data_IF_248910048318
#
_entry.id   IF_248910048318
#
_cell.length_a   1.000
_cell.length_b   1.000
_cell.length_c   1.000
_cell.angle_alpha   90.00
_cell.angle_beta   90.00
_cell.angle_gamma   90.00
#
_symmetry.space_group_name_H-M   'P 1'
#
loop_
_entity.id
_entity.type
_entity.pdbx_description
1 polymer ?
#
# COMPACT_ATOMS: atom_id res chain seq x y z
N UNK A 1 34.16 0.60 -12.17
CA UNK A 1 33.16 -0.53 -12.17
C UNK A 1 31.81 0.03 -10.64
N UNK A 2 30.46 -0.23 -11.77
CA UNK A 2 29.67 0.52 -10.40
C UNK A 2 29.60 -0.55 -9.44
N UNK A 3 29.83 0.14 -8.54
CA UNK A 3 29.43 -1.36 -6.79
C UNK A 3 28.07 -1.34 -6.81
N UNK A 4 27.69 -2.89 -7.19
CA UNK A 4 25.80 -3.53 -6.93
C UNK A 4 26.12 -3.81 -4.95
N UNK A 5 25.12 -2.55 -5.12
CA UNK A 5 24.97 -2.91 -3.28
C UNK A 5 23.93 -3.81 -3.28
N UNK A 6 23.72 -4.95 -2.13
CA UNK A 6 22.82 -5.90 -2.07
C UNK A 6 22.03 -5.28 -0.73
N UNK A 7 20.62 -4.62 -0.71
CA UNK A 7 19.99 -4.08 0.21
C UNK A 7 18.81 -4.86 0.85
N UNK A 8 19.13 -5.67 2.00
CA UNK A 8 18.16 -6.53 2.89
C UNK A 8 17.13 -6.08 3.30
N UNK A 9 15.85 -6.18 3.06
CA UNK A 9 14.50 -5.14 3.81
C UNK A 9 14.00 -6.65 4.88
N UNK A 10 14.34 -6.55 6.08
CA UNK A 10 13.44 -7.47 7.20
C UNK A 10 12.49 -6.47 7.66
N UNK A 11 11.34 -7.30 7.93
CA UNK A 11 9.95 -7.36 8.15
C UNK A 11 9.68 -8.05 9.01
N UNK A 12 8.99 -7.52 9.92
CA UNK A 12 8.01 -8.82 11.00
C UNK A 12 6.70 -8.70 10.70
N UNK A 13 6.94 -7.84 9.29
CA UNK A 13 5.02 -7.92 9.21
C UNK A 13 5.49 -8.31 6.93
N UNK A 14 4.24 -8.20 6.08
CA UNK A 14 4.70 -7.77 4.73
C UNK A 14 6.01 -7.49 3.94
N UNK A 15 6.77 -6.19 4.61
CA UNK A 15 7.44 -5.80 4.30
C UNK A 15 7.37 -4.21 3.10
N UNK A 16 5.86 -4.33 2.73
CA UNK A 16 5.53 -2.91 1.69
C UNK A 16 6.22 -1.70 2.31
N UNK A 17 6.06 -1.43 3.85
CA UNK A 17 6.51 0.09 4.19
C UNK A 17 8.05 0.13 4.19
N UNK A 18 8.72 -1.22 4.13
CA UNK A 18 10.10 -0.73 3.62
C UNK A 18 10.08 -0.74 1.92
N UNK A 19 9.52 -1.03 1.49
CA UNK A 19 9.50 -1.09 -0.11
C UNK A 19 9.10 0.45 -0.68
N UNK A 20 8.32 0.79 0.47
CA UNK A 20 7.97 2.66 -0.15
C UNK A 20 9.08 3.42 0.17
N UNK A 21 9.42 3.41 1.80
CA UNK A 21 10.50 4.02 2.06
C UNK A 21 11.86 3.66 1.42
N UNK A 22 12.19 2.85 1.14
CA UNK A 22 13.11 2.15 -0.07
C UNK A 22 13.26 3.18 -1.46
N UNK A 23 12.49 2.94 -2.19
CA UNK A 23 11.99 3.52 -3.15
C UNK A 23 11.98 5.45 -3.18
N UNK A 24 11.76 5.49 -2.32
CA UNK A 24 11.40 7.31 -1.87
C UNK A 24 13.02 7.69 -1.68
N UNK A 25 13.85 6.75 -0.74
CA UNK A 25 15.45 7.12 -0.70
C UNK A 25 16.08 6.95 -1.83
N UNK A 26 15.85 5.97 -2.70
CA UNK A 26 16.84 5.31 -4.05
C UNK A 26 16.97 6.53 -4.93
N UNK A 27 15.45 6.98 -4.95
CA UNK A 27 14.94 8.26 -5.83
C UNK A 27 16.17 9.55 -5.72
N UNK A 28 16.55 9.29 -4.82
CA UNK A 28 17.76 10.67 -4.07
C UNK A 28 18.88 10.34 -4.51
N UNK A 29 19.44 9.52 -5.12
CA UNK A 29 20.60 8.89 -5.68
C UNK A 29 20.49 8.72 -7.42
N UNK A 30 20.96 8.90 -8.06
CA UNK A 30 21.21 9.08 -9.51
C UNK A 30 22.16 7.48 -9.82
N UNK A 31 23.28 7.38 -9.15
CA UNK A 31 23.95 6.34 -9.12
C UNK A 31 24.05 5.49 -8.44
N UNK A 32 22.98 4.84 -7.65
CA UNK A 32 22.97 3.70 -6.88
C UNK A 32 22.03 2.73 -7.34
N UNK A 33 23.28 1.56 -7.54
CA UNK A 33 22.99 0.15 -8.27
C UNK A 33 22.97 -1.02 -7.38
N UNK A 34 21.68 -1.28 -6.85
CA UNK A 34 21.22 -1.92 -5.99
C UNK A 34 20.48 -3.41 -6.81
N UNK A 35 20.62 -4.81 -5.80
CA UNK A 35 19.45 -5.19 -5.48
C UNK A 35 18.51 -5.37 -4.50
N UNK A 36 17.00 -5.72 -4.12
CA UNK A 36 16.49 -5.69 -2.91
C UNK A 36 16.67 -6.93 -2.73
N UNK A 37 16.40 -7.75 -1.63
CA UNK A 37 16.10 -9.20 -0.84
C UNK A 37 15.07 -8.72 0.22
N UNK A 38 14.28 -9.36 0.54
CA UNK A 38 13.00 -9.12 0.77
C UNK A 38 13.09 -10.37 2.02
N UNK A 39 12.78 -10.18 3.09
CA UNK A 39 12.95 -11.29 4.53
C UNK A 39 11.47 -10.47 5.15
N UNK A 40 10.17 -11.10 4.95
CA UNK A 40 8.84 -10.75 5.95
C UNK A 40 8.75 -11.82 6.33
N UNK A 41 7.81 -11.40 7.53
CA UNK A 41 7.66 -12.32 8.96
C UNK A 41 8.53 -12.91 9.32
N UNK A 42 9.79 -11.76 9.81
CA UNK A 42 10.83 -12.34 10.32
C UNK A 42 10.82 -11.96 11.69
N UNK A 43 10.44 -12.91 12.85
CA UNK A 43 9.76 -13.10 14.01
C UNK A 43 10.81 -13.64 14.98
N UNK A 44 11.93 -13.77 14.81
CA UNK A 44 12.56 -15.25 15.32
C UNK A 44 13.81 -14.34 15.48
N UNK A 45 14.82 -14.75 16.01
CA UNK A 45 16.35 -14.26 16.52
C UNK A 45 16.93 -15.20 15.45
N UNK A 46 16.63 -16.52 15.27
CA UNK A 46 17.25 -17.54 14.61
C UNK A 46 16.93 -17.17 12.85
N UNK A 47 15.49 -16.38 12.65
CA UNK A 47 15.63 -15.88 11.32
C UNK A 47 16.74 -14.94 11.05
N UNK A 48 16.43 -14.10 11.89
CA UNK A 48 17.56 -12.99 12.08
C UNK A 48 19.02 -13.48 11.93
N UNK A 49 19.66 -14.69 12.72
CA UNK A 49 20.71 -15.54 12.34
C UNK A 49 20.90 -16.12 11.26
N UNK A 50 19.87 -16.50 10.33
CA UNK A 50 20.09 -17.00 8.74
C UNK A 50 19.96 -15.85 8.22
N UNK A 51 19.56 -14.49 8.18
CA UNK A 51 20.00 -13.34 7.39
C UNK A 51 21.00 -12.87 7.58
N UNK A 52 21.83 -12.95 8.97
CA UNK A 52 22.91 -12.57 8.85
C UNK A 52 24.26 -13.28 8.39
N UNK A 53 24.24 -14.29 8.79
CA UNK A 53 25.23 -15.44 7.91
C UNK A 53 24.72 -15.67 6.15
N UNK A 54 23.94 -15.41 5.52
CA UNK A 54 23.93 -14.61 4.40
C UNK A 54 24.62 -13.68 3.91
N UNK A 55 24.47 -12.47 4.57
CA UNK A 55 24.90 -11.38 4.46
C UNK A 55 26.61 -11.48 4.40
N UNK A 56 26.85 -12.42 5.27
CA UNK A 56 28.56 -12.49 5.41
C UNK A 56 29.15 -13.03 4.34
N UNK A 57 28.23 -13.86 3.35
CA UNK A 57 28.99 -14.64 2.46
C UNK A 57 28.75 -13.53 1.50
N UNK A 58 28.20 -12.13 1.07
CA UNK A 58 28.03 -11.21 0.55
C UNK A 58 28.88 -9.82 0.65
N UNK A 59 28.90 -8.98 -0.15
CA UNK A 59 29.26 -8.02 -0.49
C UNK A 59 28.99 -6.75 -0.59
N UNK A 60 28.64 -5.62 -0.08
CA UNK A 60 28.39 -4.13 -0.41
C UNK A 60 26.41 -4.13 0.57
N UNK A 61 26.43 -4.80 1.63
CA UNK A 61 24.90 -5.00 2.10
C UNK A 61 25.34 -3.84 2.98
N UNK A 62 23.57 -3.71 2.80
CA UNK A 62 23.04 -2.26 3.45
C UNK A 62 21.54 -3.27 3.91
N UNK A 63 21.54 -3.19 5.33
CA UNK A 63 19.42 -3.83 5.90
C UNK A 63 19.04 -2.76 6.26
N UNK A 64 18.10 -2.50 5.81
CA UNK A 64 16.86 -1.90 6.64
C UNK A 64 15.92 -2.54 6.98
N UNK A 65 15.34 -2.13 8.59
CA UNK A 65 14.34 -3.05 8.74
C UNK A 65 13.17 -2.29 9.46
N UNK A 66 12.06 -3.25 9.72
CA UNK A 66 10.82 -2.26 10.16
C UNK A 66 10.58 -3.55 11.32
N UNK A 67 11.04 -3.94 12.31
CA UNK A 67 10.36 -4.34 13.93
C UNK A 67 10.51 -3.71 14.43
N UNK A 68 9.04 -4.22 14.93
CA UNK A 68 8.30 -3.57 16.06
C UNK A 68 8.80 -4.14 17.56
N UNK A 69 8.60 -4.92 17.53
CA UNK A 69 9.08 -5.59 18.84
C UNK A 69 10.25 -5.35 19.23
N UNK A 70 10.45 -4.81 20.97
CA UNK A 70 11.67 -4.61 21.00
C UNK A 70 12.80 -5.31 21.23
N UNK A 71 12.57 -6.68 21.51
CA UNK A 71 13.25 -7.66 21.66
C UNK A 71 14.00 -8.08 20.29
N UNK A 72 13.56 -8.29 19.62
CA UNK A 72 13.77 -8.58 18.37
C UNK A 72 15.22 -7.42 17.56
N UNK A 73 14.18 -6.15 17.87
CA UNK A 73 15.00 -5.57 17.30
C UNK A 73 16.18 -4.88 17.71
N UNK A 74 16.27 -4.99 19.11
CA UNK A 74 17.64 -4.88 19.98
C UNK A 74 18.31 -5.87 19.14
N UNK A 75 17.94 -7.04 18.87
CA UNK A 75 18.50 -8.41 18.67
C UNK A 75 19.62 -8.10 17.57
N UNK A 76 18.69 -7.86 16.51
CA UNK A 76 19.17 -7.71 15.13
C UNK A 76 20.02 -6.60 14.84
N UNK A 77 20.08 -5.38 15.85
CA UNK A 77 21.20 -4.18 15.90
C UNK A 77 22.62 -4.68 16.50
N UNK A 78 22.29 -5.30 17.23
CA UNK A 78 23.50 -5.55 18.48
C UNK A 78 24.39 -7.35 16.90
N UNK A 79 22.86 -8.14 16.78
CA UNK A 79 23.93 -9.07 15.38
C UNK A 79 25.05 -8.25 14.27
N UNK A 80 24.05 -7.20 13.68
CA UNK A 80 24.47 -6.31 12.80
C UNK A 80 25.65 -5.47 12.95
N UNK A 81 25.68 -4.98 14.32
CA UNK A 81 26.86 -4.22 14.97
C UNK A 81 28.39 -5.68 15.22
N UNK A 82 27.79 -6.44 15.70
CA UNK A 82 29.07 -7.62 15.60
C UNK A 82 29.62 -7.80 14.20
N UNK A 83 28.79 -8.04 13.27
CA UNK A 83 29.14 -8.56 12.10
C UNK A 83 29.89 -6.86 11.16
N UNK A 84 29.80 -5.81 11.36
CA UNK A 84 30.33 -4.84 11.15
C UNK A 84 28.92 -4.14 9.94
N UNK A 85 27.97 -4.66 9.73
CA UNK A 85 26.90 -4.49 8.56
C UNK A 85 25.92 -2.86 8.93
N UNK A 86 26.20 -2.55 7.66
CA UNK A 86 25.37 -0.70 7.83
C UNK A 86 23.67 -1.49 8.21
N UNK A 87 23.01 -1.28 9.13
CA UNK A 87 21.61 -1.54 9.83
C UNK A 87 21.14 -0.28 9.56
N UNK A 88 19.64 -0.36 9.49
CA UNK A 88 18.91 0.97 9.77
C UNK A 88 17.68 0.51 10.15
N UNK A 89 17.02 1.40 11.34
CA UNK A 89 15.77 1.24 11.88
C UNK A 89 14.73 2.13 11.32
N UNK A 90 13.90 1.72 10.70
CA UNK A 90 12.62 2.84 9.85
C UNK A 90 11.86 3.52 10.42
N UNK A 91 10.96 2.25 11.97
CA UNK A 91 10.32 2.99 12.48
C UNK A 91 10.47 3.47 13.75
N UNK A 92 11.71 2.70 14.79
CA UNK A 92 12.10 2.88 16.14
C UNK A 92 11.68 3.95 16.66
N UNK A 93 12.46 5.17 15.87
CA UNK A 93 12.74 6.32 16.70
C UNK A 93 11.26 7.56 16.41
N UNK A 94 10.54 7.05 15.52
CA UNK A 94 9.03 7.50 15.08
C UNK A 94 8.55 7.61 16.27
N UNK A 95 8.53 5.82 16.60
CA UNK A 95 6.83 4.98 17.56
C UNK A 95 7.59 5.59 18.67
N UNK A 96 8.79 6.35 19.09
CA UNK A 96 9.37 6.75 20.30
C UNK A 96 8.69 7.62 20.75
N UNK A 97 9.00 8.87 19.38
CA UNK A 97 8.61 10.21 19.70
C UNK A 97 7.10 10.66 19.54
N UNK A 98 6.16 9.82 18.99
CA UNK A 98 4.81 9.47 18.99
C UNK A 98 4.48 9.35 20.56
N UNK A 99 5.47 8.33 20.86
CA UNK A 99 4.80 7.48 21.96
C UNK A 99 4.87 8.92 23.37
N UNK A 100 5.93 9.44 23.08
CA UNK A 100 6.03 10.80 24.07
C UNK A 100 5.12 12.30 23.88
N UNK A 101 4.86 12.13 22.39
CA UNK A 101 3.97 13.19 22.09
C UNK A 101 2.47 12.99 22.61
N UNK A 102 2.18 11.63 22.18
CA UNK A 102 0.46 10.94 22.60
C UNK A 102 0.86 11.02 24.02
N UNK A 103 1.61 10.98 24.65
CA UNK A 103 1.56 10.75 26.08
C UNK A 103 1.14 9.07 26.54
N UNK A 104 1.44 8.02 25.57
CA UNK A 104 0.88 6.40 25.72
C UNK A 104 2.00 5.60 25.10
N UNK A 105 1.99 4.61 25.40
CA UNK A 105 3.23 3.51 25.13
C UNK A 105 2.60 2.86 24.07
N UNK A 106 3.23 2.94 23.27
CA UNK A 106 2.91 1.75 21.86
C UNK A 106 2.68 0.75 21.57
N UNK A 107 2.05 0.14 21.43
CA UNK A 107 1.58 -1.65 21.52
C UNK A 107 2.59 -2.66 21.09
N UNK A 108 3.26 -1.90 19.91
CA UNK A 108 4.84 -2.97 19.34
C UNK A 108 4.09 -4.43 18.38
N UNK A 109 3.13 -4.23 18.13
CA UNK A 109 2.23 -5.34 17.63
C UNK A 109 2.51 -6.08 16.30
N UNK A 110 3.76 -6.38 15.80
CA UNK A 110 3.46 -6.94 14.27
C UNK A 110 2.01 -6.78 13.58
N UNK A 111 2.54 -6.01 12.29
CA UNK A 111 0.83 -6.47 11.89
C UNK A 111 -0.13 -5.69 12.18
N UNK A 112 0.38 -4.61 13.64
CA UNK A 112 -0.78 -4.27 14.11
C UNK A 112 -2.16 -3.64 13.04
N UNK A 113 -1.22 -2.95 11.50
CA UNK A 113 -2.15 -2.36 10.81
C UNK A 113 -2.63 -2.89 9.83
N UNK A 114 -2.56 -4.40 10.00
CA UNK A 114 -3.37 -5.44 9.47
C UNK A 114 -4.68 -6.09 10.39
N UNK A 115 -4.71 -5.64 11.38
CA UNK A 115 -6.38 -6.19 12.30
C UNK A 115 -7.31 -6.08 11.30
N UNK A 116 -8.43 -7.18 11.75
CA UNK A 116 -9.46 -7.15 11.17
C UNK A 116 -10.45 -6.45 11.72
N UNK A 117 -10.20 -5.27 11.76
CA UNK A 117 -11.31 -4.31 12.28
C UNK A 117 -12.49 -3.96 11.75
N UNK A 118 -13.17 -2.79 11.89
CA UNK A 118 -14.18 -2.40 11.63
C UNK A 118 -14.00 -1.80 9.88
N UNK A 119 -12.50 -0.57 9.66
CA UNK A 119 -12.08 -0.36 8.79
C UNK A 119 -12.14 -1.45 7.68
N UNK A 120 -11.16 -2.58 7.80
CA UNK A 120 -11.22 -3.54 7.07
C UNK A 120 -12.39 -4.64 6.34
N UNK A 121 -13.49 -4.83 7.32
CA UNK A 121 -14.62 -5.07 6.93
C UNK A 121 -15.42 -4.02 6.13
N UNK A 122 -15.51 -2.92 6.15
CA UNK A 122 -16.11 -2.15 5.46
C UNK A 122 -15.22 -1.71 4.16
N UNK A 123 -13.86 -1.91 3.59
CA UNK A 123 -13.35 -2.15 2.88
C UNK A 123 -13.94 -3.08 2.23
N UNK A 124 -13.60 -4.59 2.75
CA UNK A 124 -13.92 -5.93 1.81
C UNK A 124 -15.62 -5.59 1.61
N UNK A 125 -16.56 -4.85 2.25
CA UNK A 125 -17.91 -4.28 1.65
C UNK A 125 -18.22 -3.40 0.86
N UNK A 126 -16.53 -2.65 0.36
CA UNK A 126 -17.20 -1.59 -0.37
C UNK A 126 -16.20 -2.45 -1.58
N UNK A 127 -15.47 -3.08 -1.66
CA UNK A 127 -14.63 -3.90 -2.95
C UNK A 127 -15.75 -4.91 -3.59
N UNK A 128 -16.43 -5.42 -2.61
CA UNK A 128 -17.52 -6.82 -3.17
C UNK A 128 -18.94 -5.62 -3.66
N UNK A 129 -19.47 -4.34 -3.55
CA UNK A 129 -20.33 -3.61 -4.25
C UNK A 129 -19.74 -3.39 -5.19
N UNK A 130 -18.12 -2.56 -5.29
CA UNK A 130 -18.10 -2.22 -6.56
C UNK A 130 -17.92 -2.76 -7.60
N UNK A 131 -17.24 -4.08 -7.78
CA UNK A 131 -16.98 -5.67 -8.55
C UNK A 131 -18.26 -5.63 -8.77
N UNK A 132 -19.63 -6.02 -8.07
CA UNK A 132 -20.85 -5.79 -8.65
C UNK A 132 -21.58 -4.74 -9.48
N UNK A 133 -21.19 -3.67 -9.55
CA UNK A 133 -21.35 -2.08 -10.09
C UNK A 133 -20.59 -2.07 -10.86
N UNK A 134 -19.38 -2.98 -11.61
CA UNK A 134 -18.96 -2.19 -12.87
C UNK A 134 -19.20 -2.52 -13.87
N UNK A 135 -20.04 -3.08 -14.06
CA UNK A 135 -20.51 -3.13 -15.48
C UNK A 135 -21.51 -1.90 -16.06
N UNK A 136 -22.24 -1.71 -14.91
CA UNK A 136 -23.17 -0.61 -15.02
C UNK A 136 -24.59 -1.41 -15.49
N UNK A 137 -25.01 -2.19 -14.98
CA UNK A 137 -26.01 -2.60 -15.37
C UNK A 137 -26.72 -2.74 -13.98
N UNK A 138 -26.39 -2.92 -13.30
CA UNK A 138 -26.60 -2.62 -11.29
C UNK A 138 -27.22 -1.03 -11.12
N UNK A 139 -28.84 -0.40 -11.10
CA UNK A 139 -28.89 0.67 -11.28
C UNK A 139 -29.67 0.49 -9.82
N UNK A 140 -30.54 -0.65 -9.39
CA UNK A 140 -31.44 -0.60 -8.22
C UNK A 140 -31.14 -0.08 -7.02
N UNK A 141 -29.69 0.22 -6.37
CA UNK A 141 -28.94 0.67 -5.15
C UNK A 141 -27.98 1.41 -5.61
N UNK A 142 -27.84 2.18 -6.57
CA UNK A 142 -26.72 3.39 -6.93
C UNK A 142 -27.09 4.49 -5.71
N UNK A 143 -28.10 4.22 -4.65
CA UNK A 143 -27.82 5.51 -3.70
C UNK A 143 -26.90 4.53 -2.33
N UNK A 144 -26.73 3.43 -2.35
CA UNK A 144 -25.53 3.10 -1.31
C UNK A 144 -24.23 3.21 -1.89
N UNK A 145 -24.06 3.89 -2.86
CA UNK A 145 -22.52 4.47 -3.73
C UNK A 145 -21.97 5.73 -3.31
N UNK A 146 -20.90 5.54 -2.49
CA UNK A 146 -20.05 6.60 -2.25
C UNK A 146 -19.60 7.60 -3.01
N UNK A 147 -19.48 7.14 -4.12
CA UNK A 147 -19.01 7.91 -5.51
C UNK A 147 -19.26 7.25 -6.46
N UNK A 148 -20.58 7.82 -7.62
CA UNK A 148 -20.49 7.18 -8.94
C UNK A 148 -19.31 7.78 -9.94
N UNK A 149 -18.67 6.91 -10.86
CA UNK A 149 -17.85 7.12 -11.73
C UNK A 149 -18.68 7.39 -12.81
N UNK A 150 -18.93 8.25 -14.33
CA UNK A 150 -19.68 8.71 -15.20
C UNK A 150 -18.99 8.70 -16.23
N UNK A 151 -18.71 7.78 -17.79
CA UNK A 151 -18.00 8.06 -18.66
C UNK A 151 -17.83 7.03 -19.79
N UNK A 152 -17.32 7.43 -20.78
CA UNK A 152 -17.19 6.99 -21.97
C UNK A 152 -16.24 5.24 -21.90
N UNK A 153 -16.38 4.80 -22.53
CA UNK A 153 -15.55 3.33 -22.47
C UNK A 153 -14.02 3.82 -22.48
N UNK A 154 -13.16 3.20 -22.13
CA UNK A 154 -11.78 3.46 -22.07
C UNK A 154 -11.30 4.97 -21.04
N UNK A 155 -12.17 5.67 -20.21
CA UNK A 155 -11.46 6.41 -19.31
C UNK A 155 -11.32 6.19 -17.96
N UNK A 156 -10.71 4.87 -17.96
CA UNK A 156 -10.11 3.98 -16.51
C UNK A 156 -11.05 3.77 -15.21
N UNK A 157 -12.87 3.88 -15.65
CA UNK A 157 -13.22 3.57 -14.49
C UNK A 157 -13.19 2.80 -13.72
N UNK A 158 -12.93 1.34 -14.28
CA UNK A 158 -12.68 0.16 -13.90
C UNK A 158 -11.41 0.48 -13.05
N UNK A 159 -10.36 0.70 -13.01
CA UNK A 159 -8.91 0.30 -12.72
C UNK A 159 -9.16 1.69 -11.41
N UNK A 160 -9.85 2.95 -11.57
CA UNK A 160 -9.99 3.91 -10.51
C UNK A 160 -11.35 3.36 -9.71
N UNK A 161 -12.48 2.59 -10.04
CA UNK A 161 -13.01 2.40 -9.14
C UNK A 161 -12.57 1.14 -7.72
N UNK A 162 -12.12 -0.06 -8.67
CA UNK A 162 -11.00 -0.91 -7.69
C UNK A 162 -10.27 -0.09 -7.34
N UNK A 163 -9.43 1.13 -6.91
CA UNK A 163 -8.97 1.41 -6.23
C UNK A 163 -9.30 2.32 -5.17
N UNK A 164 -10.52 2.90 -5.23
CA UNK A 164 -11.17 3.61 -4.10
C UNK A 164 -12.09 2.64 -3.63
N UNK A 165 -12.40 1.68 -4.11
CA UNK A 165 -13.08 0.81 -3.24
C UNK A 165 -11.96 -0.15 -2.26
N UNK A 166 -10.96 -0.10 -2.60
CA UNK A 166 -9.35 -0.83 -2.08
C UNK A 166 -9.37 0.07 -0.70
N UNK A 167 -10.03 1.76 -1.07
CA UNK A 167 -9.54 2.56 0.41
C UNK A 167 -10.99 2.58 0.75
N UNK A 168 -11.71 2.04 1.16
CA UNK A 168 -13.53 1.75 1.84
C UNK A 168 -14.52 2.18 1.36
N UNK A 169 -14.32 2.51 -0.39
CA UNK A 169 -15.43 3.47 -0.64
C UNK A 169 -16.77 2.57 -1.58
N UNK A 170 -17.78 2.48 -2.26
CA UNK A 170 -18.93 2.17 -2.37
C UNK A 170 -18.28 2.81 -3.47
N UNK A 171 -18.40 2.35 -4.94
CA UNK A 171 -18.09 3.10 -5.85
C UNK A 171 -19.00 2.34 -7.01
N UNK A 172 -19.67 2.79 -7.78
CA UNK A 172 -20.33 2.28 -8.98
C UNK A 172 -20.00 3.19 -10.45
N UNK A 173 -20.07 1.98 -11.26
CA UNK A 173 -19.50 2.68 -12.83
C UNK A 173 -20.69 2.44 -13.54
N UNK A 174 -20.96 3.91 -14.36
CA UNK A 174 -21.87 4.10 -15.29
C UNK A 174 -21.54 4.46 -16.26
N UNK A 175 -21.51 3.39 -17.46
CA UNK A 175 -21.44 4.01 -18.82
C UNK A 175 -21.76 5.13 -19.63
N UNK A 176 -21.59 5.90 -20.17
CA UNK A 176 -22.18 7.20 -20.68
C UNK A 176 -21.70 6.76 -22.13
N UNK A 177 -22.77 5.93 -22.90
CA UNK A 177 -23.27 5.70 -24.52
C UNK A 177 -24.08 6.70 -24.95
N UNK A 178 -23.91 6.86 -26.15
CA UNK A 178 -24.26 7.64 -27.15
C UNK A 178 -26.16 7.30 -27.54
N UNK A 179 -26.76 7.71 -27.41
CA UNK A 179 -28.19 7.69 -27.98
C UNK A 179 -28.63 6.71 -26.56
N UNK A 180 -28.15 6.67 -25.16
CA UNK A 180 -28.37 5.65 -23.76
C UNK A 180 -28.83 6.98 -23.31
N UNK A 181 -29.76 6.85 -22.55
CA UNK A 181 -30.65 7.55 -21.16
C UNK A 181 -29.78 7.47 -19.83
N UNK A 182 -29.17 8.29 -19.41
CA UNK A 182 -28.44 7.89 -18.20
C UNK A 182 -29.75 8.04 -17.08
N UNK A 183 -29.43 6.58 -15.87
CA UNK A 183 -30.00 6.87 -14.52
C UNK A 183 -30.71 7.98 -14.27
N UNK A 184 -31.95 7.98 -14.31
CA UNK A 184 -32.84 9.52 -14.10
C UNK A 184 -32.10 9.54 -12.02
N UNK A 185 -31.96 8.35 -11.02
CA UNK A 185 -31.64 8.24 -10.13
C UNK A 185 -30.07 9.30 -10.21
N UNK A 186 -29.17 9.68 -11.28
CA UNK A 186 -27.76 10.02 -11.20
C UNK A 186 -28.46 11.95 -11.18
N UNK A 187 -29.62 11.95 -11.93
CA UNK A 187 -30.52 13.77 -12.00
C UNK A 187 -31.16 13.83 -10.91
N UNK A 188 -31.70 13.09 -10.43
CA UNK A 188 -32.89 12.95 -9.00
C UNK A 188 -32.33 13.62 -7.76
N UNK A 189 -31.19 12.31 -7.47
CA UNK A 189 -30.57 12.40 -6.38
C UNK A 189 -31.07 13.65 -5.02
N UNK A 190 -31.67 13.67 -4.35
CA UNK A 190 -31.75 14.17 -3.37
C UNK A 190 -31.12 14.05 -2.08
N UNK A 191 -30.05 12.75 -2.44
CA UNK A 191 -29.22 12.72 -1.59
C UNK A 191 -27.70 13.23 -1.97
N UNK A 192 -26.59 13.72 -1.47
CA UNK A 192 -25.40 14.14 -2.12
C UNK A 192 -24.15 12.93 -1.97
N UNK A 193 -25.10 12.05 -2.85
CA UNK A 193 -23.82 11.10 -3.59
C UNK A 193 -23.19 11.84 -4.50
N UNK A 194 -21.33 11.07 -4.29
CA UNK A 194 -20.60 11.86 -5.30
C UNK A 194 -20.58 11.84 -6.38
N UNK A 195 -20.75 12.43 -7.95
CA UNK A 195 -20.62 12.04 -8.86
C UNK A 195 -19.67 12.37 -9.74
N UNK A 196 -18.33 12.06 -10.44
CA UNK A 196 -17.51 12.29 -10.97
C UNK A 196 -17.63 11.47 -12.46
N UNK A 197 -17.09 12.78 -13.61
CA UNK A 197 -17.73 12.52 -14.40
C UNK A 197 -15.75 12.19 -15.08
N UNK A 198 -15.70 11.17 -16.07
CA UNK A 198 -14.35 10.95 -15.99
C UNK A 198 -13.96 11.59 -17.63
N UNK A 199 -13.28 12.01 -18.29
CA UNK A 199 -13.05 12.81 -19.30
C UNK A 199 -11.92 12.11 -20.03
N UNK A 200 -11.57 11.91 -21.38
CA UNK A 200 -10.50 11.30 -22.05
C UNK A 200 -10.13 12.41 -23.61
N UNK A 201 -9.11 12.96 -23.53
CA UNK A 201 -8.56 13.31 -25.24
C UNK A 201 -8.52 12.60 -25.79
N UNK A 202 -9.71 12.99 -27.13
CA UNK A 202 -9.75 12.14 -28.14
C UNK A 202 -8.74 11.34 -28.84
N UNK A 203 -7.54 12.22 -28.99
CA UNK A 203 -6.32 11.60 -29.18
C UNK A 203 -6.25 10.46 -28.42
N UNK A 204 -5.78 10.16 -27.80
CA UNK A 204 -5.62 9.19 -26.30
C UNK A 204 -6.48 7.87 -26.86
N UNK A 205 -8.33 8.51 -27.31
CA UNK A 205 -8.67 7.52 -26.98
C UNK A 205 -9.18 6.54 -28.17
N UNK A 206 -8.05 7.28 -29.30
CA UNK A 206 -8.04 6.56 -30.91
C UNK A 206 -6.96 5.36 -30.79
N UNK A 207 -6.00 6.03 -30.17
CA UNK A 207 -4.87 5.02 -29.17
C UNK A 207 -4.62 3.71 -28.41
N UNK A 208 -6.09 3.78 -28.29
CA UNK A 208 -6.23 2.48 -27.37
C UNK A 208 -7.36 1.53 -27.99
#
# INVERSE_FOLDING_TARGET
MNKIYQVYQVSDSTGETLDRIFMAIKAQFSNFNCKTIHYSFTRTENQIDKIISKCEEEKNIIILYTIVDKKLAKYITAKTKENNIPCFEVLGNLIADFSKLLKQEASRIPSGQHALDAEYYKRIEAVQFTISHDDGKIISDLDKSDVILIGISRTSKTPTSIYLANRGYKVANIPLIPNKEIPFQLIESSKKTCVVGLVCDATRLLDV
#
